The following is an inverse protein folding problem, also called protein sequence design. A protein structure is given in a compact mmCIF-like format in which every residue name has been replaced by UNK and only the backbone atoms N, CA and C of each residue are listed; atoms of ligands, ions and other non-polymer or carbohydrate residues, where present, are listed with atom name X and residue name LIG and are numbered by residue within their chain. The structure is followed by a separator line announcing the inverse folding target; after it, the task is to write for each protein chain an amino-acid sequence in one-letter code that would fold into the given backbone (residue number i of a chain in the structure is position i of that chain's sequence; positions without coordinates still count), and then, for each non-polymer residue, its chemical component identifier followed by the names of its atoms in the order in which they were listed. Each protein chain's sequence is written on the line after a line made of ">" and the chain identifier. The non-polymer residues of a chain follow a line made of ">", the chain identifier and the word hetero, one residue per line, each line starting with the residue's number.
data_IF_078856217304
#
_entry.id   IF_078856217304
#
_cell.length_a   1.000
_cell.length_b   1.000
_cell.length_c   1.000
_cell.angle_alpha   90.00
_cell.angle_beta   90.00
_cell.angle_gamma   90.00
#
_symmetry.space_group_name_H-M   'P 1'
#
loop_
_entity.id
_entity.type
_entity.pdbx_description
1 polymer ?
#
# COMPACT_ATOMS: atom_id res chain seq x y z
N UNK A 1 12.62 26.67 29.72
CA UNK A 1 13.43 26.87 28.09
C UNK A 1 13.19 25.30 27.46
N UNK A 2 12.53 24.68 27.38
CA UNK A 2 12.49 23.43 27.71
C UNK A 2 10.97 22.79 26.47
N UNK A 3 11.32 23.40 25.18
CA UNK A 3 10.52 23.69 24.16
C UNK A 3 10.87 23.27 22.78
N UNK A 4 12.05 22.84 22.50
CA UNK A 4 13.06 22.65 21.38
C UNK A 4 13.33 20.99 20.70
N UNK A 5 13.93 20.50 22.14
CA UNK A 5 13.91 19.19 22.46
C UNK A 5 12.68 17.98 22.02
N UNK A 6 11.30 18.62 22.44
CA UNK A 6 10.09 17.89 22.19
C UNK A 6 9.99 17.64 20.84
N UNK A 7 9.89 18.90 20.08
CA UNK A 7 9.77 19.39 18.87
C UNK A 7 10.48 18.41 17.33
N UNK A 8 12.36 18.26 17.92
CA UNK A 8 12.82 17.37 16.73
C UNK A 8 12.59 15.85 16.90
N UNK A 9 12.08 15.83 18.57
CA UNK A 9 12.13 14.27 19.27
C UNK A 9 10.82 14.03 18.41
N UNK A 10 9.46 14.78 18.03
CA UNK A 10 8.24 14.57 17.94
C UNK A 10 8.44 14.10 16.02
N UNK A 11 9.59 15.63 15.42
CA UNK A 11 9.11 14.97 14.08
C UNK A 11 10.09 13.50 13.73
N UNK A 12 10.65 12.78 13.98
CA UNK A 12 11.39 11.89 14.20
C UNK A 12 10.65 10.46 14.29
N UNK A 13 9.78 11.19 15.19
CA UNK A 13 8.78 9.89 16.09
C UNK A 13 7.49 9.43 15.33
N UNK A 14 7.04 10.60 14.35
CA UNK A 14 5.30 10.67 14.12
C UNK A 14 5.32 11.19 12.73
N UNK A 15 6.44 12.29 12.18
CA UNK A 15 6.42 12.73 10.91
C UNK A 15 7.01 11.67 9.76
N UNK A 16 6.46 11.78 8.53
CA UNK A 16 6.71 10.33 7.40
C UNK A 16 8.53 11.41 7.27
N UNK A 17 9.53 10.90 6.58
CA UNK A 17 10.89 11.03 5.57
C UNK A 17 10.47 12.43 4.76
N UNK A 18 11.32 13.63 4.79
CA UNK A 18 10.41 14.66 3.88
C UNK A 18 12.41 14.85 3.99
N UNK A 19 12.38 14.90 2.20
CA UNK A 19 11.49 14.10 1.26
C UNK A 19 10.69 12.81 1.19
N UNK A 20 9.52 12.85 0.63
CA UNK A 20 9.15 11.26 0.52
C UNK A 20 10.45 10.47 -0.46
N UNK A 21 10.24 8.94 0.27
CA UNK A 21 11.18 7.92 -0.12
C UNK A 21 10.93 7.45 -1.55
N UNK A 22 9.82 7.93 -2.13
CA UNK A 22 9.47 7.17 -2.93
C UNK A 22 8.02 8.40 -3.48
N UNK A 23 8.01 8.44 -5.24
CA UNK A 23 7.56 9.27 -6.04
C UNK A 23 5.91 8.30 -6.59
N UNK A 24 5.15 9.04 -6.92
CA UNK A 24 3.83 8.54 -8.13
C UNK A 24 4.16 8.81 -9.23
N UNK A 25 3.82 8.59 -10.23
CA UNK A 25 3.72 8.76 -12.05
C UNK A 25 2.27 8.60 -12.57
N UNK A 26 2.25 9.20 -13.47
CA UNK A 26 1.16 9.05 -14.35
C UNK A 26 1.50 8.40 -15.49
N UNK A 27 1.65 6.93 -15.71
CA UNK A 27 2.06 6.89 -17.73
C UNK A 27 0.96 7.49 -18.35
N UNK A 28 1.20 7.33 -19.54
CA UNK A 28 0.33 7.96 -20.98
C UNK A 28 -1.24 6.78 -20.99
N UNK A 29 -1.06 5.28 -19.98
CA UNK A 29 -2.39 4.76 -20.06
C UNK A 29 -3.64 5.23 -18.73
N UNK A 30 -2.88 6.36 -18.20
CA UNK A 30 -3.28 6.52 -16.67
C UNK A 30 -3.08 5.49 -15.51
N UNK A 31 -2.24 4.53 -15.88
CA UNK A 31 -1.36 3.97 -14.87
C UNK A 31 -0.83 4.95 -13.73
N UNK A 32 -1.02 4.15 -12.77
CA UNK A 32 -0.06 4.44 -11.22
C UNK A 32 1.08 4.02 -11.56
N UNK A 33 2.33 4.45 -11.28
CA UNK A 33 3.82 3.48 -11.05
C UNK A 33 4.77 4.57 -10.30
N UNK A 34 5.20 3.98 -9.01
CA UNK A 34 6.20 4.06 -8.34
C UNK A 34 7.16 4.03 -8.89
N UNK A 35 8.29 4.85 -9.72
CA UNK A 35 9.32 4.59 -9.97
C UNK A 35 10.43 4.48 -9.00
N UNK A 36 11.27 3.05 -9.23
CA UNK A 36 11.86 2.18 -8.54
C UNK A 36 11.74 1.17 -8.03
N UNK A 37 10.17 1.10 -7.89
CA UNK A 37 9.44 0.20 -6.95
C UNK A 37 9.04 -0.85 -8.04
N UNK A 38 8.49 -0.25 -9.01
CA UNK A 38 7.16 -0.91 -10.10
C UNK A 38 7.94 -1.84 -11.22
N UNK A 39 9.12 -2.08 -10.81
CA UNK A 39 9.75 -2.77 -12.03
C UNK A 39 9.37 -4.64 -11.39
N UNK A 40 8.89 -5.09 -10.48
CA UNK A 40 7.89 -5.73 -10.63
C UNK A 40 6.63 -5.51 -11.39
N UNK A 41 6.54 -5.98 -12.44
CA UNK A 41 5.26 -6.73 -13.41
C UNK A 41 3.60 -6.85 -12.34
N UNK A 42 3.97 -7.68 -10.46
CA UNK A 42 3.31 -7.94 -10.01
C UNK A 42 2.74 -6.89 -8.60
N UNK A 43 3.07 -5.56 -8.83
CA UNK A 43 2.71 -4.18 -8.38
C UNK A 43 1.48 -3.70 -9.15
N UNK A 44 0.30 -3.01 -8.51
CA UNK A 44 -0.46 -2.12 -9.16
C UNK A 44 -0.12 -1.30 -7.70
N UNK A 45 -0.28 0.12 -8.41
CA UNK A 45 -0.78 1.63 -7.89
C UNK A 45 -2.24 2.18 -7.61
N UNK A 46 -2.94 2.07 -6.98
CA UNK A 46 -4.10 2.96 -6.46
C UNK A 46 -3.80 4.26 -5.56
N UNK A 47 -4.87 5.15 -6.29
CA UNK A 47 -5.63 6.34 -5.52
C UNK A 47 -6.34 6.07 -4.85
N UNK A 48 -6.91 6.45 -3.94
CA UNK A 48 -7.73 6.44 -3.08
C UNK A 48 -8.53 8.07 -2.96
N UNK A 49 -10.11 8.24 -3.23
CA UNK A 49 -10.35 9.46 -2.29
C UNK A 49 -11.06 9.00 -1.12
N UNK A 50 -10.83 9.58 0.25
CA UNK A 50 -11.04 9.53 1.39
C UNK A 50 -12.49 10.36 1.64
N UNK A 51 -13.31 10.36 2.51
CA UNK A 51 -14.24 11.09 2.54
C UNK A 51 -14.02 12.39 3.39
N UNK A 52 -12.83 12.54 3.73
CA UNK A 52 -12.23 13.91 4.22
C UNK A 52 -11.68 14.69 2.79
N UNK A 53 -11.53 13.67 1.97
CA UNK A 53 -11.24 14.62 0.69
C UNK A 53 -10.05 14.51 0.24
N UNK A 54 -9.43 13.78 0.88
CA UNK A 54 -7.71 13.16 0.65
C UNK A 54 -7.68 12.68 -0.26
N UNK A 55 -6.50 12.78 -1.05
CA UNK A 55 -6.03 11.21 -1.81
C UNK A 55 -4.82 10.69 -0.91
N UNK A 56 -5.43 8.87 -0.99
CA UNK A 56 -4.31 8.37 -0.49
C UNK A 56 -4.00 7.45 -1.64
N UNK A 57 -2.74 7.13 -1.29
CA UNK A 57 -1.99 6.29 -2.34
C UNK A 57 -1.71 4.36 -1.19
N UNK A 58 -2.10 3.53 -2.20
CA UNK A 58 -2.22 2.30 -1.68
C UNK A 58 -1.27 1.82 -2.76
N UNK A 59 -0.39 0.74 -2.51
CA UNK A 59 -0.13 -0.45 -3.34
C UNK A 59 -0.76 -1.72 -3.24
N UNK A 60 -0.98 -2.70 -4.32
CA UNK A 60 -1.15 -3.89 -4.02
C UNK A 60 -0.08 -5.00 -4.58
N UNK A 61 0.53 -5.60 -3.72
CA UNK A 61 1.60 -6.72 -4.33
C UNK A 61 0.90 -8.07 -4.38
N UNK A 62 1.27 -8.88 -5.49
CA UNK A 62 0.44 -10.06 -5.96
C UNK A 62 1.29 -10.71 -5.91
N UNK A 63 0.83 -11.97 -5.25
CA UNK A 63 1.85 -13.35 -5.09
C UNK A 63 1.08 -14.61 -6.11
N UNK A 64 1.23 -15.00 -7.12
CA UNK A 64 1.07 -16.06 -7.86
C UNK A 64 0.42 -17.15 -7.36
N UNK A 65 0.71 -17.79 -6.49
CA UNK A 65 -0.22 -18.66 -5.44
C UNK A 65 -0.70 -18.48 -4.33
N UNK A 66 -0.66 -16.96 -4.22
CA UNK A 66 -2.03 -16.71 -2.81
C UNK A 66 -3.12 -16.75 -2.89
N UNK A 67 -3.58 -17.34 -1.58
CA UNK A 67 -4.85 -18.29 -1.01
C UNK A 67 -5.54 -16.99 -0.13
N UNK A 68 -4.53 -16.05 0.69
CA UNK A 68 -4.96 -14.57 1.49
C UNK A 68 -4.34 -13.65 1.10
N UNK A 69 -4.69 -12.31 1.42
CA UNK A 69 -4.37 -11.02 1.50
C UNK A 69 -4.23 -10.90 2.69
N UNK A 70 -3.05 -9.88 2.98
CA UNK A 70 -2.70 -8.84 3.99
C UNK A 70 -3.25 -7.95 3.77
N UNK A 71 -3.50 -7.05 4.89
CA UNK A 71 -3.92 -5.61 4.50
C UNK A 71 -3.07 -5.35 5.81
N UNK A 72 -2.06 -4.30 5.24
CA UNK A 72 -1.00 -3.72 6.00
C UNK A 72 -0.94 -2.59 6.48
N UNK A 73 -0.95 -2.08 7.47
CA UNK A 73 -1.09 -0.45 8.01
C UNK A 73 0.85 -0.63 8.40
N UNK A 74 1.63 0.85 7.74
CA UNK A 74 2.90 0.72 8.07
C UNK A 74 2.53 1.29 9.44
N UNK A 75 3.94 1.56 9.68
CA UNK A 75 4.44 2.14 10.96
C UNK A 75 4.54 3.74 11.25
N UNK A 76 4.24 4.34 12.49
CA UNK A 76 4.34 5.65 12.51
C UNK A 76 5.96 6.24 11.35
N UNK A 77 6.48 7.61 11.48
CA UNK A 77 7.71 7.94 10.48
C UNK A 77 7.79 6.88 9.57
N UNK A 78 7.11 6.04 8.73
CA UNK A 78 7.41 5.11 7.68
C UNK A 78 6.66 5.53 6.52
N UNK A 79 6.88 5.37 5.10
CA UNK A 79 6.56 5.43 4.42
C UNK A 79 6.46 4.03 3.37
N UNK A 80 5.76 3.97 2.32
CA UNK A 80 5.19 3.21 1.71
C UNK A 80 6.67 2.56 0.89
N UNK A 81 7.47 3.47 0.50
CA UNK A 81 9.01 3.58 -0.03
C UNK A 81 9.76 2.38 0.93
N UNK A 82 10.30 3.05 2.03
CA UNK A 82 10.98 2.45 2.82
C UNK A 82 10.41 1.04 3.46
N UNK A 83 9.17 0.83 3.32
CA UNK A 83 8.56 -0.97 3.29
C UNK A 83 8.55 -2.17 2.32
N UNK A 84 9.03 -1.18 1.23
CA UNK A 84 9.18 -2.27 -0.30
C UNK A 84 9.77 -3.37 -0.21
N UNK A 85 11.20 -3.21 0.91
CA UNK A 85 12.22 -5.01 0.91
C UNK A 85 11.43 -5.72 1.72
N UNK A 86 10.73 -5.21 2.76
CA UNK A 86 9.80 -6.36 3.88
C UNK A 86 8.58 -6.75 2.84
N UNK A 87 8.22 -5.89 2.13
CA UNK A 87 6.69 -6.57 1.24
C UNK A 87 7.35 -7.67 0.60
N UNK A 88 8.65 -7.71 -0.16
CA UNK A 88 8.94 -8.78 -1.47
C UNK A 88 9.18 -9.44 -0.32
N UNK A 89 10.13 -9.93 0.77
CA UNK A 89 10.58 -10.94 1.84
C UNK A 89 9.03 -11.33 2.31
N UNK A 90 8.55 -11.09 2.59
CA UNK A 90 7.38 -11.00 3.34
C UNK A 90 6.10 -11.65 2.84
N UNK A 91 5.92 -11.05 1.38
CA UNK A 91 4.98 -11.91 0.50
C UNK A 91 5.71 -13.65 -0.32
N UNK A 92 6.89 -13.24 -0.32
CA UNK A 92 7.84 -14.59 -0.90
C UNK A 92 7.97 -15.99 0.22
N UNK A 93 7.74 -15.41 1.57
CA UNK A 93 7.76 -16.17 2.86
C UNK A 93 6.46 -16.91 3.17
N UNK A 94 5.44 -16.04 3.31
CA UNK A 94 3.96 -16.60 3.69
C UNK A 94 3.09 -16.42 1.99
N UNK A 95 3.89 -16.39 1.16
CA UNK A 95 2.70 -16.56 -0.42
C UNK A 95 1.52 -15.90 -0.01
N UNK A 96 1.60 -14.32 0.00
CA UNK A 96 0.11 -14.07 -0.22
C UNK A 96 0.06 -12.81 -0.57
N UNK A 97 -0.88 -12.19 -1.05
CA UNK A 97 -1.00 -10.84 -1.50
C UNK A 97 -0.99 -10.03 -0.67
N UNK A 98 -0.29 -8.37 -0.90
CA UNK A 98 -0.30 -7.55 0.27
C UNK A 98 -0.59 -6.46 -0.52
N UNK A 99 -1.68 -5.64 0.20
CA UNK A 99 -2.59 -4.55 0.27
C UNK A 99 -1.89 -3.58 1.35
N UNK A 100 -0.97 -2.40 0.76
CA UNK A 100 -0.81 -1.81 2.07
C UNK A 100 -0.87 -0.19 1.69
N UNK A 101 -1.01 0.93 2.38
CA UNK A 101 -1.67 1.83 1.84
C UNK A 101 -1.19 2.76 3.28
N UNK A 102 -0.77 4.44 2.65
CA UNK A 102 -0.15 5.63 3.24
C UNK A 102 -1.49 6.00 3.77
N UNK A 103 -0.83 6.90 5.01
CA UNK A 103 -2.08 7.54 5.97
C UNK A 103 -2.01 8.95 5.30
N UNK A 104 -3.46 9.79 5.55
CA UNK A 104 -3.44 11.09 4.99
C UNK A 104 -2.28 11.75 5.56
N UNK A 105 -1.37 12.68 4.50
CA UNK A 105 -0.45 13.33 4.94
C UNK A 105 1.24 12.39 5.02
N UNK A 106 1.05 11.44 4.64
CA UNK A 106 2.61 10.59 4.66
C UNK A 106 2.21 10.48 3.62
N UNK A 107 4.12 10.25 2.69
CA UNK A 107 4.20 9.58 1.29
C UNK A 107 4.02 10.50 0.32
N UNK A 108 3.27 10.05 -0.76
CA UNK A 108 3.04 10.70 -1.70
C UNK A 108 1.10 10.99 -1.30
N UNK A 109 0.84 10.60 -0.35
CA UNK A 109 -0.87 10.70 -0.18
C UNK A 109 -0.54 12.62 0.41
N UNK A 110 -2.15 12.81 -0.33
CA UNK A 110 -2.37 14.49 0.50
C UNK A 110 -3.04 14.60 2.07
N UNK A 111 -3.18 15.85 2.70
CA UNK A 111 -3.51 16.14 3.49
C UNK A 111 -2.19 16.34 4.63
N UNK A 112 -2.68 16.52 5.69
CA UNK A 112 -1.58 16.83 6.78
C UNK A 112 -1.62 15.50 7.56
N UNK A 113 -0.78 15.31 8.58
CA UNK A 113 -0.04 14.44 9.05
C UNK A 113 -1.18 14.50 10.87
N UNK A 114 -1.32 14.25 11.24
CA UNK A 114 -1.71 14.36 12.69
C UNK A 114 -0.62 14.84 13.97
N UNK A 115 -0.43 15.06 14.62
CA UNK A 115 0.20 15.79 15.68
C UNK A 115 0.17 14.81 16.67
N UNK A 116 -1.04 14.47 16.69
CA UNK A 116 -1.86 13.35 18.24
C UNK A 116 -1.74 11.53 17.56
N UNK A 117 -0.84 10.85 17.96
CA UNK A 117 0.46 9.96 17.20
C UNK A 117 -0.48 9.16 17.96
N UNK A 118 -2.06 8.96 17.92
CA UNK A 118 -3.16 7.76 18.01
C UNK A 118 -3.73 8.02 17.05
N UNK A 119 -3.36 7.02 15.20
CA UNK A 119 -3.93 7.09 14.29
C UNK A 119 -5.16 6.52 15.00
N UNK A 120 -6.23 7.58 15.58
CA UNK A 120 -7.77 6.96 15.87
C UNK A 120 -8.03 5.79 14.60
N UNK A 121 -7.49 4.59 14.64
CA UNK A 121 -8.54 3.50 13.75
C UNK A 121 -10.11 3.88 14.36
N UNK A 122 -10.41 4.77 14.58
CA UNK A 122 -11.64 5.35 14.10
C UNK A 122 -11.61 5.09 12.39
N UNK A 123 -11.82 4.50 11.53
CA UNK A 123 -11.80 4.01 10.11
C UNK A 123 -10.83 4.49 9.82
N UNK A 124 -10.31 2.92 9.51
CA UNK A 124 -9.28 2.63 7.96
C UNK A 124 -11.37 2.31 7.34
N UNK A 125 -10.73 3.40 6.55
CA UNK A 125 -12.02 3.88 5.14
C UNK A 125 -12.39 2.78 4.90
N UNK A 126 -14.15 2.74 4.99
CA UNK A 126 -14.55 1.72 4.21
C UNK A 126 -14.26 1.59 2.79
N UNK A 127 -13.85 2.82 2.71
CA UNK A 127 -13.10 2.63 0.95
C UNK A 127 -11.87 1.87 0.66
N UNK A 128 -11.28 2.10 2.10
CA UNK A 128 -9.49 1.28 1.76
C UNK A 128 -10.24 -0.15 2.18
N UNK A 129 -10.96 -0.86 2.67
CA UNK A 129 -11.23 -2.01 2.96
C UNK A 129 -12.28 -2.37 2.14
N UNK A 130 -13.41 -1.72 1.16
CA UNK A 130 -13.91 -2.22 0.42
C UNK A 130 -13.17 -2.12 -1.14
N UNK A 131 -11.85 -1.50 -1.53
CA UNK A 131 -10.83 -1.37 -2.07
C UNK A 131 -10.15 -2.55 -1.72
N UNK A 132 -9.09 -3.13 -0.78
CA UNK A 132 -8.63 -4.45 -0.48
C UNK A 132 -9.72 -5.72 -0.73
N UNK A 133 -10.99 -5.19 -0.74
CA UNK A 133 -11.97 -6.53 -1.08
C UNK A 133 -11.81 -6.80 -2.41
N UNK A 134 -12.27 -5.64 -2.97
CA UNK A 134 -12.62 -5.91 -4.59
C UNK A 134 -11.60 -6.60 -5.74
N UNK A 135 -10.31 -5.43 -5.08
CA UNK A 135 -8.41 -6.07 -5.60
C UNK A 135 -8.37 -7.50 -5.58
N UNK A 136 -8.70 -7.84 -4.01
CA UNK A 136 -8.60 -9.36 -3.49
C UNK A 136 -9.75 -9.82 -4.32
N UNK A 137 -10.72 -9.78 -4.66
CA UNK A 137 -11.62 -10.26 -4.82
C UNK A 137 -11.34 -10.78 -6.89
N UNK A 138 -11.24 -9.52 -7.41
CA UNK A 138 -10.97 -9.33 -8.78
C UNK A 138 -9.59 -10.16 -8.99
N UNK A 139 -8.87 -10.34 -8.28
CA UNK A 139 -7.28 -11.20 -8.42
C UNK A 139 -7.99 -12.43 -8.14
N UNK A 140 -8.11 -12.75 -7.02
CA UNK A 140 -8.91 -14.48 -6.66
C UNK A 140 -9.51 -15.19 -8.05
N UNK A 141 -10.72 -14.22 -8.67
CA UNK A 141 -11.26 -14.76 -9.72
C UNK A 141 -10.61 -14.88 -11.09
N UNK A 142 -9.68 -13.85 -11.35
CA UNK A 142 -8.56 -14.36 -12.28
C UNK A 142 -7.48 -15.37 -12.21
N UNK A 143 -7.21 -15.28 -11.28
CA UNK A 143 -6.29 -16.39 -10.90
C UNK A 143 -6.88 -18.42 -10.83
N UNK A 144 -8.23 -18.33 -10.53
CA UNK A 144 -9.23 -19.43 -10.91
C UNK A 144 -9.57 -19.85 -12.31
N UNK A 145 -9.67 -18.39 -12.59
CA UNK A 145 -9.67 -18.93 -14.16
C UNK A 145 -8.38 -19.03 -14.95
N UNK A 146 -7.50 -18.94 -14.70
CA UNK A 146 -6.27 -19.24 -15.28
C UNK A 146 -6.09 -20.84 -14.95
N UNK A 147 -6.01 -21.16 -13.52
CA UNK A 147 -6.17 -22.53 -13.14
C UNK A 147 -6.74 -23.32 -13.63
N UNK A 148 -8.18 -23.06 -13.51
CA UNK A 148 -9.19 -24.08 -14.40
C UNK A 148 -8.45 -23.97 -16.22
N UNK A 149 -8.10 -23.54 -16.46
CA UNK A 149 -7.74 -23.80 -18.27
C UNK A 149 -6.66 -24.31 -18.10
N UNK A 150 -5.67 -24.69 -17.25
CA UNK A 150 -4.63 -24.60 -16.70
C UNK A 150 -4.83 -26.52 -16.28
N UNK A 151 -5.50 -26.36 -15.55
CA UNK A 151 -6.25 -28.01 -15.81
C UNK A 151 -6.74 -28.82 -16.94
N UNK A 152 -7.45 -28.15 -17.68
CA UNK A 152 -7.87 -28.10 -19.23
C UNK A 152 -7.30 -28.76 -20.15
N UNK A 153 -5.87 -28.45 -20.05
CA UNK A 153 -4.80 -28.92 -21.43
C UNK A 153 -4.16 -30.19 -20.71
N UNK A 154 -4.30 -31.03 -20.07
CA UNK A 154 -3.14 -32.46 -20.25
C UNK A 154 -4.10 -33.37 -20.91
N UNK A 155 -3.67 -33.43 -22.55
CA UNK A 155 -4.35 -34.77 -22.84
C UNK A 155 -3.30 -36.17 -22.01
N UNK A 156 -3.93 -37.03 -22.43
CA UNK A 156 -3.60 -38.56 -21.62
C UNK A 156 -2.50 -38.98 -20.64
#
# INVERSE_FOLDING_TARGET
>A
MGNVTSNVAAKFAFFPPDPPTYDVLEEEEGRLVVPGVTADKNMDVHTLDTKAGNKVVAMFWKHPFARFTLLYSHGNAADLGQMHELFIELRAHLRVNIMCYDYSGYGASSGNAPVTSVVKLKVVDTSIWSMASSVSASYTLRTAATTNCASASSPT
#
